data_IF_696947299899
#
_entry.id   IF_696947299899
#
_cell.length_a   1.000
_cell.length_b   1.000
_cell.length_c   1.000
_cell.angle_alpha   90.00
_cell.angle_beta   90.00
_cell.angle_gamma   90.00
#
_symmetry.space_group_name_H-M   'P 1'
#
loop_
_entity.id
_entity.type
_entity.pdbx_description
1 polymer ?
#
# COMPACT_ATOMS: atom_id res chain seq x y z
N UNK A 1 -13.96 11.26 6.37
CA UNK A 1 -14.13 10.90 5.53
C UNK A 1 -13.02 9.29 5.25
N UNK A 2 -13.64 8.08 5.53
CA UNK A 2 -13.29 6.79 4.71
C UNK A 2 -12.53 6.77 3.42
N UNK A 3 -11.20 6.46 3.48
CA UNK A 3 -10.51 6.39 2.44
C UNK A 3 -10.80 4.92 1.72
N UNK A 4 -10.75 4.61 0.13
CA UNK A 4 -11.41 4.04 -0.89
C UNK A 4 -10.02 2.96 -0.65
N UNK A 5 -10.52 1.89 -1.15
CA UNK A 5 -9.88 0.66 -1.56
C UNK A 5 -8.84 0.83 -2.81
N UNK A 6 -7.87 0.49 -3.12
CA UNK A 6 -6.87 0.79 -3.95
C UNK A 6 -6.28 2.39 -3.34
N UNK A 7 -6.76 3.21 -2.45
CA UNK A 7 -6.13 4.49 -2.04
C UNK A 7 -4.41 4.47 -1.78
N UNK A 8 -3.61 4.94 -2.15
CA UNK A 8 -2.03 5.10 -1.65
C UNK A 8 -2.05 6.22 -0.40
N UNK A 9 -1.46 5.90 0.06
CA UNK A 9 -0.98 6.55 2.22
C UNK A 9 0.41 6.60 2.08
N UNK A 10 0.39 7.95 2.68
CA UNK A 10 1.85 8.24 3.16
C UNK A 10 1.70 7.84 4.74
N UNK A 11 2.46 7.18 5.26
CA UNK A 11 2.18 7.02 7.34
C UNK A 11 3.29 7.08 7.51
N UNK A 12 3.58 7.41 9.03
CA UNK A 12 4.36 7.65 9.71
C UNK A 12 4.78 6.30 10.55
N UNK A 13 5.57 5.51 10.26
CA UNK A 13 5.91 4.25 11.08
C UNK A 13 7.28 4.43 12.21
N UNK A 14 6.29 4.08 13.31
CA UNK A 14 7.32 4.04 15.12
C UNK A 14 8.17 2.78 14.06
N UNK A 15 9.35 3.08 13.85
CA UNK A 15 10.32 2.01 13.83
C UNK A 15 10.89 1.33 14.86
N UNK A 16 11.73 0.05 14.62
CA UNK A 16 12.30 -0.39 15.94
C UNK A 16 13.14 0.30 16.25
N UNK A 17 14.15 1.33 15.40
CA UNK A 17 15.14 1.74 16.03
C UNK A 17 15.08 3.28 16.07
N UNK A 18 14.09 3.56 16.58
CA UNK A 18 13.02 4.70 17.06
C UNK A 18 14.00 6.17 17.21
N UNK A 19 14.38 6.43 16.25
CA UNK A 19 15.23 7.61 16.34
C UNK A 19 15.39 8.57 14.86
N UNK A 20 14.28 8.03 14.55
CA UNK A 20 13.87 8.63 13.48
C UNK A 20 11.89 7.94 13.20
N UNK A 21 11.13 9.46 12.61
CA UNK A 21 9.70 8.54 12.01
C UNK A 21 9.81 8.59 10.46
N UNK A 22 9.87 7.07 9.76
CA UNK A 22 10.04 7.59 8.50
C UNK A 22 8.25 7.36 8.36
N UNK A 23 7.96 7.82 6.79
CA UNK A 23 7.14 8.07 5.94
C UNK A 23 7.31 7.12 4.96
N UNK A 24 6.38 6.21 4.89
CA UNK A 24 6.35 4.91 4.04
C UNK A 24 4.93 5.18 3.18
N UNK A 25 5.34 4.72 2.04
CA UNK A 25 3.43 4.49 1.27
C UNK A 25 3.55 3.16 1.88
N UNK A 26 2.04 2.88 1.50
CA UNK A 26 0.79 2.20 1.67
C UNK A 26 -0.40 1.80 0.78
N UNK A 27 -0.54 0.66 0.47
CA UNK A 27 -1.81 0.43 -0.33
C UNK A 27 -2.86 -0.10 0.77
N UNK A 28 -4.16 0.92 0.59
CA UNK A 28 -4.93 0.36 1.07
C UNK A 28 -5.81 -0.53 0.62
N UNK A 29 -6.07 -1.86 1.14
CA UNK A 29 -7.02 -3.48 0.77
C UNK A 29 -8.05 -3.56 1.11
N UNK A 30 -8.35 -3.23 2.15
CA UNK A 30 -9.52 -3.14 2.82
C UNK A 30 -10.45 -2.66 2.34
N UNK A 31 -12.35 -3.46 1.99
CA UNK A 31 -13.03 -2.34 1.35
C UNK A 31 -13.85 -1.47 2.34
N UNK A 32 -14.27 -0.30 1.86
CA UNK A 32 -15.30 0.63 1.90
C UNK A 32 -16.00 0.49 3.14
N UNK A 33 -16.67 -0.29 3.54
CA UNK A 33 -17.58 -0.71 4.88
C UNK A 33 -16.40 -0.98 6.04
N UNK A 34 -15.36 -1.54 5.89
CA UNK A 34 -14.54 -1.92 6.94
C UNK A 34 -13.63 -0.28 7.39
N UNK A 35 -13.45 0.43 5.89
CA UNK A 35 -12.61 1.86 6.35
C UNK A 35 -13.67 2.65 6.98
N UNK A 36 -14.86 2.34 7.11
CA UNK A 36 -15.63 3.75 7.52
C UNK A 36 -15.15 3.42 9.13
N UNK A 37 -14.75 2.45 10.06
CA UNK A 37 -14.03 2.52 10.98
C UNK A 37 -13.10 3.38 11.50
N UNK A 38 -12.38 3.11 12.34
CA UNK A 38 -10.66 3.83 12.73
C UNK A 38 -9.89 3.46 11.94
N UNK A 39 -10.09 1.94 11.55
CA UNK A 39 -8.94 1.24 10.83
C UNK A 39 -9.42 0.95 9.46
N UNK A 40 -7.97 0.87 9.16
CA UNK A 40 -7.81 0.37 7.33
C UNK A 40 -6.56 -0.99 7.42
N UNK A 41 -6.84 -2.08 6.68
CA UNK A 41 -6.07 -2.83 6.43
C UNK A 41 -5.48 -2.60 5.00
N UNK A 42 -4.03 -2.30 5.33
CA UNK A 42 -2.94 -1.86 4.35
C UNK A 42 -1.72 -2.79 3.93
N UNK A 43 -1.19 -3.37 3.22
CA UNK A 43 0.15 -3.81 2.52
C UNK A 43 1.65 -2.65 2.40
N UNK A 44 2.66 -2.68 2.62
CA UNK A 44 3.85 -2.02 2.37
C UNK A 44 3.96 -1.63 1.09
N UNK A 45 4.84 -0.80 0.38
CA UNK A 45 5.30 -0.43 -0.36
C UNK A 45 6.88 -0.04 -0.21
N UNK A 46 7.76 -1.12 -1.06
CA UNK A 46 9.38 -0.59 -0.98
C UNK A 46 9.68 0.26 -2.38
N UNK A 47 10.58 1.14 -2.10
CA UNK A 47 11.24 1.48 -3.35
C UNK A 47 12.03 0.45 -3.97
N UNK A 48 12.40 -0.45 -2.86
CA UNK A 48 13.74 -1.77 -3.60
C UNK A 48 12.71 -2.55 -4.61
N UNK A 49 12.84 -2.71 -5.84
CA UNK A 49 12.11 -3.48 -6.60
C UNK A 49 13.16 -4.56 -7.03
N UNK A 50 13.15 -5.71 -6.78
CA UNK A 50 14.14 -6.77 -6.94
C UNK A 50 13.59 -7.65 -8.05
N UNK A 51 13.90 -8.19 -9.28
CA UNK A 51 13.80 -8.85 -10.36
C UNK A 51 13.02 -10.06 -9.79
N UNK A 52 12.05 -10.51 -10.47
CA UNK A 52 11.84 -11.87 -10.05
C UNK A 52 11.07 -12.26 -8.62
N UNK A 53 10.39 -10.69 -8.05
CA UNK A 53 10.78 -11.39 -6.66
C UNK A 53 9.02 -11.78 -6.54
N UNK A 54 8.90 -13.00 -6.13
CA UNK A 54 7.24 -13.61 -5.94
C UNK A 54 6.09 -12.94 -5.13
N UNK A 55 7.04 -12.47 -3.92
CA UNK A 55 6.62 -11.60 -2.91
C UNK A 55 6.23 -10.85 -3.10
N UNK A 56 6.09 -9.69 -4.30
CA UNK A 56 6.43 -8.37 -4.26
C UNK A 56 5.50 -8.08 -5.45
N UNK A 57 4.53 -7.06 -6.25
CA UNK A 57 4.07 -6.73 -7.53
C UNK A 57 4.49 -5.40 -7.50
N UNK A 58 5.40 -5.90 -8.30
CA UNK A 58 6.13 -4.29 -9.12
C UNK A 58 4.61 -3.34 -9.52
N UNK A 59 5.31 -1.91 -9.47
CA UNK A 59 4.36 -0.77 -9.97
C UNK A 59 5.54 0.08 -10.47
N UNK A 60 5.78 0.22 -11.99
CA UNK A 60 7.30 0.41 -12.30
C UNK A 60 6.51 1.87 -13.10
N UNK A 61 7.84 2.95 -13.14
CA UNK A 61 7.47 4.01 -13.44
C UNK A 61 7.23 4.31 -15.45
N UNK A 62 7.56 2.92 -15.68
CA UNK A 62 7.29 2.88 -17.15
C UNK A 62 5.92 2.64 -17.19
N UNK A 63 4.75 1.88 -16.39
CA UNK A 63 3.59 1.71 -15.85
C UNK A 63 2.39 2.71 -16.79
N UNK A 64 1.29 2.73 -17.72
CA UNK A 64 1.03 3.31 -18.19
C UNK A 64 0.26 4.34 -17.09
N UNK A 65 0.01 3.41 -15.76
CA UNK A 65 -0.87 4.50 -15.03
C UNK A 65 0.07 4.85 -13.96
N UNK A 66 1.31 5.49 -13.93
CA UNK A 66 2.09 4.97 -12.66
C UNK A 66 2.17 6.59 -12.32
N UNK A 67 1.88 7.82 -13.17
CA UNK A 67 1.16 9.13 -12.88
C UNK A 67 -0.46 9.53 -11.66
N UNK A 68 -0.70 8.50 -11.92
CA UNK A 68 -2.33 8.70 -10.97
C UNK A 68 -1.52 7.84 -9.51
N UNK A 69 -0.63 7.44 -9.44
CA UNK A 69 -0.30 6.73 -8.02
C UNK A 69 0.23 7.50 -7.40
N UNK A 70 1.00 8.67 -8.05
CA UNK A 70 1.82 9.89 -6.96
C UNK A 70 2.99 9.27 -6.65
N UNK A 71 3.81 8.29 -6.83
CA UNK A 71 4.80 7.77 -6.32
C UNK A 71 5.91 8.28 -6.44
N UNK A 72 6.87 8.79 -6.23
CA UNK A 72 8.00 9.16 -6.87
C UNK A 72 8.90 8.63 -7.75
N UNK A 73 8.66 7.16 -7.76
CA UNK A 73 9.70 6.05 -8.04
C UNK A 73 9.21 4.66 -8.20
N UNK A 74 9.63 4.30 -8.46
CA UNK A 74 9.09 2.14 -9.08
C UNK A 74 9.19 1.49 -7.71
N UNK A 75 8.26 0.56 -7.60
CA UNK A 75 7.81 0.14 -6.03
C UNK A 75 7.76 -1.00 -6.24
N UNK A 76 7.67 -1.56 -5.32
CA UNK A 76 7.43 -3.47 -5.07
C UNK A 76 6.09 -3.55 -4.05
N UNK A 77 5.14 -3.51 -4.11
CA UNK A 77 3.56 -4.22 -3.31
C UNK A 77 4.11 -5.20 -2.41
N UNK A 78 4.22 -5.08 -1.16
CA UNK A 78 4.88 -6.06 -0.30
C UNK A 78 3.57 -6.37 0.29
N UNK A 79 3.09 -7.47 -0.85
CA UNK A 79 1.76 -8.06 0.07
C UNK A 79 1.58 -9.30 0.88
N UNK A 80 2.57 -9.68 1.72
CA UNK A 80 2.66 -10.77 2.07
C UNK A 80 2.94 -10.34 3.77
N UNK A 81 2.85 -8.66 3.62
CA UNK A 81 3.04 -8.14 5.04
C UNK A 81 1.79 -7.08 5.48
N UNK A 82 0.21 -7.92 5.22
CA UNK A 82 -0.48 -6.99 5.92
C UNK A 82 -0.67 -6.33 6.91
N UNK A 83 -1.34 -5.19 7.55
CA UNK A 83 -1.51 -5.12 8.79
C UNK A 83 -2.20 -4.04 8.58
N UNK A 84 -3.27 -3.64 9.95
CA UNK A 84 -3.99 -2.88 9.94
C UNK A 84 -3.29 -1.57 10.85
N UNK A 85 -4.11 -0.39 10.32
CA UNK A 85 -3.10 0.57 10.79
C UNK A 85 -4.47 1.45 11.24
N UNK A 86 -4.65 3.00 12.11
CA UNK A 86 -5.57 3.63 12.54
C UNK A 86 -5.27 4.94 11.65
N UNK A 87 -6.57 5.37 11.09
CA UNK A 87 -6.50 6.17 10.09
C UNK A 87 -5.71 7.30 10.65
N UNK A 88 -5.49 7.54 11.91
CA UNK A 88 -4.65 8.97 12.62
C UNK A 88 -3.55 9.06 11.78
N UNK A 89 -2.67 7.50 11.46
CA UNK A 89 -1.56 7.62 11.51
C UNK A 89 -0.97 8.16 10.09
N UNK A 90 -1.90 8.43 9.26
CA UNK A 90 -2.11 9.01 7.94
C UNK A 90 -1.58 10.12 7.28
N UNK A 91 -0.07 10.23 7.06
CA UNK A 91 -0.08 11.59 7.06
C UNK A 91 -0.50 12.63 5.76
N UNK A 92 -0.45 12.19 4.93
CA UNK A 92 -1.64 12.25 3.57
C UNK A 92 -1.81 11.61 2.68
N UNK A 93 -2.92 11.45 1.85
CA UNK A 93 -3.03 10.59 0.80
C UNK A 93 -2.55 10.94 -0.38
N UNK A 94 -1.55 9.96 -1.22
CA UNK A 94 -1.03 9.83 -2.78
C UNK A 94 -2.05 9.53 -3.33
N UNK A 95 -1.78 9.32 -4.68
CA UNK A 95 -2.41 9.04 -5.49
C UNK A 95 -3.62 7.15 -5.33
N UNK A 96 -3.65 7.38 -6.81
CA UNK A 96 -4.62 5.47 -6.56
C UNK A 96 -4.19 4.30 -7.82
N UNK A 97 -4.19 3.39 -7.55
CA UNK A 97 -3.85 2.37 -8.09
C UNK A 97 -4.85 1.82 -9.03
N UNK A 98 -4.99 1.31 -10.40
CA UNK A 98 -6.03 0.72 -11.25
C UNK A 98 -6.70 -0.10 -10.45
N UNK A 99 -8.16 -0.57 -10.29
CA UNK A 99 -9.01 -1.31 -9.79
C UNK A 99 -8.43 -2.94 -10.33
N UNK A 100 -8.12 -3.17 -11.70
CA UNK A 100 -7.21 -4.36 -11.69
C UNK A 100 -5.92 -4.63 -10.95
N UNK A 101 -5.28 -3.70 -11.32
CA UNK A 101 -4.01 -4.26 -9.78
C UNK A 101 -4.27 -4.10 -8.54
N UNK A 102 -5.45 -3.53 -8.16
CA UNK A 102 -5.99 -3.86 -6.56
C UNK A 102 -6.02 -5.25 -6.20
N UNK A 103 -7.43 -5.66 -7.43
CA UNK A 103 -7.75 -6.96 -7.88
C UNK A 103 -6.59 -7.71 -7.11
N UNK A 104 -5.53 -8.09 -8.50
CA UNK A 104 -4.30 -8.71 -8.29
C UNK A 104 -3.50 -8.70 -7.11
N UNK A 105 -3.37 -7.20 -6.64
CA UNK A 105 -2.93 -7.50 -4.75
C UNK A 105 -3.61 -8.17 -3.58
N UNK A 106 -5.03 -7.74 -3.84
CA UNK A 106 -5.91 -8.35 -2.88
C UNK A 106 -6.20 -10.28 -3.44
N UNK A 107 -6.11 -10.79 -4.47
CA UNK A 107 -5.73 -11.92 -4.43
C UNK A 107 -4.87 -12.76 -4.00
N UNK A 108 -3.57 -11.84 -4.14
CA UNK A 108 -2.21 -12.54 -3.83
C UNK A 108 -2.40 -12.67 -2.04
N UNK A 109 -3.02 -11.40 -1.43
CA UNK A 109 -3.11 -11.33 -0.29
C UNK A 109 -3.57 -12.96 0.66
N UNK A 110 -5.03 -12.71 -0.21
CA UNK A 110 -5.85 -14.21 -0.02
C UNK A 110 -5.25 -15.63 0.12
N UNK A 111 -4.00 -15.50 -0.58
CA UNK A 111 -3.45 -16.32 -0.65
C UNK A 111 -2.48 -17.15 -0.04
N UNK A 112 -2.39 -16.39 1.21
CA UNK A 112 -1.26 -16.29 2.55
C UNK A 112 -2.13 -17.33 3.74
N UNK A 113 -3.68 -17.44 3.35
CA UNK A 113 -5.00 -17.61 4.38
C UNK A 113 -5.49 -19.20 3.80
N UNK A 114 -4.87 -19.64 2.41
CA UNK A 114 -4.95 -20.67 2.22
C UNK A 114 -3.59 -22.13 2.13
#
# INVERSE_FOLDING_TARGET
MPFDPGRLLLVTYPFTDQTAAKQRPVLVISGFDYNHGEDVIVVPLSSRVVPNDQFGIPIMETDPYFPQTRLRKSSSVKWTKPMVINQKVVSRKLGTIPLEVLKNVQEHVRKIFV
#
